data_IF_630919377834
#
_entry.id   IF_630919377834
#
_cell.length_a   1.000
_cell.length_b   1.000
_cell.length_c   1.000
_cell.angle_alpha   90.00
_cell.angle_beta   90.00
_cell.angle_gamma   90.00
#
_symmetry.space_group_name_H-M   'P 1'
#
loop_
_entity.id
_entity.type
_entity.pdbx_description
1 polymer ?
#
# COMPACT_ATOMS: atom_id res chain seq x y z
N UNK A 1 -6.37 -49.47 8.57
CA UNK A 1 -5.33 -49.02 7.58
C UNK A 1 -3.45 -49.10 8.47
N UNK A 2 -3.48 -49.59 7.31
CA UNK A 2 -1.85 -50.04 7.51
C UNK A 2 -0.74 -48.60 8.36
N UNK A 3 -1.27 -47.62 7.72
CA UNK A 3 -0.44 -46.75 7.82
C UNK A 3 -1.11 -45.61 9.18
N UNK A 4 -1.60 -45.61 10.01
CA UNK A 4 -2.53 -45.45 11.37
C UNK A 4 -1.35 -45.96 12.09
N UNK A 5 -1.15 -47.31 12.17
CA UNK A 5 0.16 -48.10 12.66
C UNK A 5 1.74 -47.43 12.77
N UNK A 6 1.41 -46.32 11.59
CA UNK A 6 3.06 -45.86 11.50
C UNK A 6 2.88 -44.18 12.28
N UNK A 7 2.12 -44.07 13.00
CA UNK A 7 1.58 -42.58 13.08
C UNK A 7 2.49 -42.52 14.77
N UNK A 8 3.15 -41.19 14.53
CA UNK A 8 3.51 -41.23 16.18
C UNK A 8 2.70 -41.49 17.34
N UNK A 9 1.15 -41.21 16.98
CA UNK A 9 -0.02 -41.08 18.10
C UNK A 9 0.09 -42.66 18.28
N UNK A 10 0.77 -44.25 18.11
CA UNK A 10 0.56 -45.09 18.10
C UNK A 10 2.18 -45.52 18.94
N UNK A 11 3.04 -44.84 19.12
CA UNK A 11 4.11 -45.24 19.66
C UNK A 11 4.04 -44.99 21.15
N UNK A 12 4.83 -45.74 22.00
CA UNK A 12 4.43 -45.89 23.39
C UNK A 12 6.10 -44.86 23.82
N UNK A 13 6.20 -44.38 24.76
CA UNK A 13 7.20 -43.32 25.55
C UNK A 13 8.49 -43.34 25.57
N UNK A 14 8.75 -44.95 25.16
CA UNK A 14 10.05 -45.05 25.71
C UNK A 14 10.42 -46.29 24.51
N UNK A 15 9.67 -46.35 22.84
CA UNK A 15 10.22 -46.58 21.82
C UNK A 15 11.03 -46.27 20.81
N UNK A 16 12.39 -46.89 20.49
CA UNK A 16 13.11 -46.69 19.70
C UNK A 16 13.09 -46.41 18.63
N UNK A 17 11.86 -46.32 18.22
CA UNK A 17 11.19 -46.21 16.72
C UNK A 17 10.84 -44.28 16.94
N UNK A 18 10.93 -43.60 17.99
CA UNK A 18 11.30 -42.09 17.93
C UNK A 18 12.32 -41.55 17.16
N UNK A 19 13.34 -42.67 17.50
CA UNK A 19 14.23 -41.89 16.65
C UNK A 19 14.73 -41.68 15.42
N UNK A 20 13.94 -42.46 14.61
CA UNK A 20 13.53 -42.29 12.92
C UNK A 20 13.24 -40.81 12.81
N UNK A 21 11.76 -40.26 13.34
CA UNK A 21 11.39 -38.96 12.68
C UNK A 21 12.15 -38.09 13.40
N UNK A 22 13.09 -38.13 14.37
CA UNK A 22 13.96 -37.48 15.35
C UNK A 22 14.76 -36.88 14.01
N UNK A 23 15.70 -38.26 13.68
CA UNK A 23 16.80 -37.73 12.25
C UNK A 23 16.07 -37.09 11.51
N UNK A 24 14.97 -37.73 10.80
CA UNK A 24 14.19 -37.38 9.69
C UNK A 24 14.31 -36.02 10.23
N UNK A 25 13.68 -35.24 11.05
CA UNK A 25 13.68 -33.91 10.90
C UNK A 25 14.73 -32.80 11.13
N UNK A 26 15.79 -33.61 11.25
CA UNK A 26 17.40 -32.88 11.10
C UNK A 26 17.58 -33.24 9.84
N UNK A 27 16.99 -34.16 8.72
CA UNK A 27 17.77 -33.93 7.47
C UNK A 27 16.71 -32.91 6.93
N UNK A 28 15.61 -33.21 6.96
CA UNK A 28 14.39 -32.30 6.24
C UNK A 28 15.03 -30.79 6.39
N UNK A 29 15.79 -30.54 8.17
CA UNK A 29 15.68 -29.01 8.31
C UNK A 29 17.05 -28.58 7.50
N UNK A 30 18.24 -29.56 7.46
CA UNK A 30 19.22 -29.76 7.05
C UNK A 30 19.25 -29.04 5.36
N UNK A 31 18.44 -30.28 4.58
CA UNK A 31 18.39 -29.96 3.44
C UNK A 31 17.29 -28.70 2.81
N UNK A 32 16.50 -28.02 3.65
CA UNK A 32 15.80 -26.94 3.85
C UNK A 32 16.48 -25.75 3.76
N UNK A 33 17.20 -25.94 4.85
CA UNK A 33 18.78 -24.64 4.96
C UNK A 33 19.61 -24.36 4.06
N UNK A 34 19.84 -25.99 3.46
CA UNK A 34 20.72 -25.80 1.87
C UNK A 34 20.27 -24.77 1.06
N UNK A 35 18.77 -25.68 0.74
CA UNK A 35 18.13 -25.26 -0.61
C UNK A 35 17.48 -23.84 -0.44
N UNK A 36 17.63 -23.31 0.80
CA UNK A 36 17.21 -21.92 1.16
C UNK A 36 18.61 -20.68 0.90
N UNK A 37 19.57 -21.56 1.63
CA UNK A 37 20.73 -20.71 1.25
C UNK A 37 21.10 -20.61 -0.33
N UNK A 38 21.01 -22.05 -1.44
CA UNK A 38 21.54 -21.63 -2.22
C UNK A 38 20.28 -20.77 -3.44
N UNK A 39 19.00 -20.94 -3.20
CA UNK A 39 17.83 -19.78 -3.54
C UNK A 39 18.44 -18.80 -3.78
N UNK A 40 19.03 -18.07 -1.82
CA UNK A 40 19.49 -17.03 -1.88
C UNK A 40 20.16 -16.22 -2.72
N UNK A 41 21.54 -16.92 -2.81
CA UNK A 41 22.98 -16.77 -3.34
C UNK A 41 22.73 -16.31 -4.79
N UNK A 42 21.78 -16.98 -5.34
CA UNK A 42 20.84 -17.16 -6.78
C UNK A 42 20.69 -15.55 -6.48
N UNK A 43 19.47 -15.33 -6.27
CA UNK A 43 18.48 -14.40 -5.78
C UNK A 43 19.04 -13.36 -5.70
N UNK A 44 20.45 -12.69 -5.08
CA UNK A 44 21.46 -12.23 -4.61
C UNK A 44 22.43 -11.33 -5.95
N UNK A 45 22.41 -12.37 -6.55
CA UNK A 45 23.25 -12.31 -7.69
C UNK A 45 22.68 -11.61 -8.59
N UNK A 46 20.90 -12.12 -8.79
CA UNK A 46 20.16 -11.76 -10.00
C UNK A 46 19.84 -10.10 -9.52
N UNK A 47 19.32 -9.98 -8.30
CA UNK A 47 18.98 -8.43 -8.07
C UNK A 47 20.76 -7.33 -7.99
N UNK A 48 21.62 -8.23 -8.11
CA UNK A 48 22.83 -6.84 -8.57
C UNK A 48 22.53 -7.03 -10.29
N UNK A 49 22.35 -7.95 -10.66
CA UNK A 49 22.04 -7.72 -12.17
C UNK A 49 20.99 -6.72 -12.64
N UNK A 50 19.74 -7.14 -11.54
CA UNK A 50 18.54 -5.83 -12.03
C UNK A 50 18.87 -4.27 -11.47
N UNK A 51 19.97 -4.16 -10.25
CA UNK A 51 20.04 -2.74 -10.19
C UNK A 51 21.02 -2.47 -10.53
N UNK A 52 22.16 -3.05 -11.41
CA UNK A 52 23.50 -2.56 -12.71
C UNK A 52 22.48 -1.96 -13.76
N UNK A 53 21.03 -2.27 -14.32
CA UNK A 53 20.76 -1.57 -15.11
C UNK A 53 20.46 0.23 -15.00
N UNK A 54 20.67 0.36 -16.04
CA UNK A 54 20.02 1.80 -16.21
C UNK A 54 18.24 1.51 -16.14
N UNK A 55 17.73 2.11 -14.96
CA UNK A 55 16.23 1.94 -14.80
C UNK A 55 16.32 3.58 -14.08
N UNK A 56 14.87 4.35 -14.30
CA UNK A 56 14.98 5.39 -13.61
C UNK A 56 14.81 5.45 -12.15
N UNK A 57 13.90 3.69 -11.76
CA UNK A 57 13.84 3.72 -10.08
C UNK A 57 15.30 3.43 -9.85
N UNK A 58 16.37 2.90 -10.02
CA UNK A 58 17.63 2.49 -9.46
C UNK A 58 18.27 4.25 -9.64
N UNK A 59 17.91 5.59 -10.22
CA UNK A 59 18.08 6.76 -9.79
C UNK A 59 17.32 7.75 -9.14
N UNK A 60 16.31 7.28 -8.61
CA UNK A 60 15.67 8.63 -8.06
C UNK A 60 14.65 8.00 -6.62
N UNK A 61 15.00 8.75 -5.74
CA UNK A 61 14.21 8.58 -4.44
C UNK A 61 13.27 9.40 -4.30
N UNK A 62 12.21 8.80 -3.62
CA UNK A 62 11.00 9.28 -3.11
C UNK A 62 11.23 10.08 -1.57
N UNK A 63 11.26 11.68 -1.12
CA UNK A 63 11.05 12.23 0.07
C UNK A 63 9.49 12.18 0.54
N UNK A 64 9.37 12.54 1.76
CA UNK A 64 8.02 12.30 2.30
C UNK A 64 8.60 13.30 3.75
N UNK A 65 7.10 13.98 4.29
CA UNK A 65 7.84 14.91 5.31
C UNK A 65 8.42 16.25 5.22
N UNK A 66 8.68 16.83 3.83
CA UNK A 66 9.30 17.77 4.06
C UNK A 66 8.96 19.22 4.73
N UNK A 67 9.80 20.00 5.29
CA UNK A 67 9.59 20.81 6.13
C UNK A 67 8.96 22.43 5.05
N UNK A 68 8.30 23.29 5.43
CA UNK A 68 8.13 24.03 4.65
C UNK A 68 8.48 25.02 4.43
N UNK A 69 10.10 25.06 4.75
CA UNK A 69 11.32 25.84 4.30
C UNK A 69 11.94 25.07 3.28
N UNK A 70 11.97 23.45 3.00
CA UNK A 70 12.87 23.09 2.00
C UNK A 70 11.87 22.72 1.08
N UNK A 71 10.18 22.96 0.88
CA UNK A 71 9.97 22.81 -0.16
C UNK A 71 9.54 23.82 -1.43
N UNK A 72 11.19 24.52 -1.09
CA UNK A 72 11.47 25.25 -2.84
C UNK A 72 12.54 24.20 -3.64
N UNK A 73 12.36 24.09 -4.67
CA UNK A 73 12.88 23.38 -5.42
C UNK A 73 14.89 23.29 -5.11
N UNK A 74 14.95 24.60 -5.42
CA UNK A 74 16.26 25.32 -4.87
C UNK A 74 17.05 24.95 -4.23
N UNK A 75 16.19 25.39 -3.11
CA UNK A 75 16.67 24.55 -1.41
C UNK A 75 16.89 23.04 -1.40
N UNK A 76 15.82 22.41 -1.66
CA UNK A 76 16.19 20.83 -2.05
C UNK A 76 17.40 20.53 -2.68
N UNK A 77 17.53 21.04 -3.55
CA UNK A 77 18.78 20.75 -4.65
C UNK A 77 20.12 20.76 -3.67
N UNK A 78 19.84 22.26 -3.02
CA UNK A 78 21.18 22.28 -2.71
C UNK A 78 21.03 21.34 -1.51
N UNK A 79 20.37 21.04 -0.33
CA UNK A 79 20.74 20.45 0.23
C UNK A 79 21.12 18.90 0.16
N UNK A 80 20.52 18.74 -1.00
CA UNK A 80 20.86 17.02 -1.57
C UNK A 80 22.12 17.28 -1.88
N UNK A 81 22.09 17.81 -3.01
CA UNK A 81 24.09 18.31 -3.94
C UNK A 81 25.10 18.32 -2.25
N UNK A 82 24.72 19.10 -1.25
CA UNK A 82 25.66 19.09 -0.18
C UNK A 82 25.85 17.67 0.51
N UNK A 83 24.79 17.28 0.58
CA UNK A 83 24.70 15.49 0.98
C UNK A 83 25.76 14.81 -0.23
N UNK A 84 25.73 14.83 -1.05
CA UNK A 84 25.56 13.81 -2.14
C UNK A 84 27.20 14.17 -2.67
N UNK A 85 27.66 15.20 -2.67
CA UNK A 85 28.89 16.07 -3.10
C UNK A 85 28.28 16.50 -4.36
N UNK A 86 27.22 17.09 -4.88
CA UNK A 86 26.67 17.03 -6.05
C UNK A 86 25.81 15.78 -6.66
N UNK A 87 25.71 16.02 -8.46
CA UNK A 87 24.67 15.28 -8.76
C UNK A 87 23.05 14.82 -8.85
N UNK A 88 22.82 15.80 -8.16
CA UNK A 88 21.42 15.80 -8.72
C UNK A 88 21.04 16.50 -9.70
N UNK A 89 20.06 15.66 -10.56
CA UNK A 89 19.60 15.82 -11.98
C UNK A 89 18.38 16.97 -11.88
N UNK A 90 17.55 16.61 -11.69
CA UNK A 90 16.25 16.95 -11.26
C UNK A 90 15.34 16.63 -9.74
N UNK A 91 14.64 18.14 -9.12
CA UNK A 91 13.54 17.75 -8.11
C UNK A 91 12.53 18.32 -8.77
N UNK A 92 11.29 16.67 -8.04
CA UNK A 92 10.32 17.18 -8.58
C UNK A 92 9.05 16.94 -7.45
N UNK A 93 8.56 18.27 -7.28
CA UNK A 93 7.63 18.43 -6.01
C UNK A 93 6.03 17.59 -6.86
N UNK A 94 5.80 17.12 -5.70
CA UNK A 94 3.78 16.57 -5.79
C UNK A 94 3.19 17.77 -5.05
N UNK A 95 2.23 17.77 -6.04
CA UNK A 95 1.21 19.17 -5.89
C UNK A 95 -0.46 18.45 -5.59
N UNK A 96 -0.74 19.15 -4.79
CA UNK A 96 -2.15 19.03 -4.38
C UNK A 96 -3.31 19.48 -5.51
N UNK A 97 -3.42 18.45 -6.97
CA UNK A 97 -4.40 18.65 -8.09
C UNK A 97 -5.65 17.83 -8.07
N UNK A 98 -6.69 17.64 -6.97
CA UNK A 98 -7.05 16.44 -6.81
C UNK A 98 -8.20 16.61 -7.70
N UNK A 99 -8.54 18.24 -8.43
CA UNK A 99 -9.50 18.24 -9.14
C UNK A 99 -9.06 17.76 -10.66
N UNK A 100 -7.99 18.23 -10.93
CA UNK A 100 -7.20 17.25 -12.35
C UNK A 100 -7.24 16.19 -12.46
N UNK A 101 -6.80 15.38 -11.46
CA UNK A 101 -6.70 13.91 -10.81
C UNK A 101 -7.65 13.56 -11.20
N UNK A 102 -9.23 13.91 -11.21
CA UNK A 102 -10.91 13.28 -10.99
C UNK A 102 -10.99 13.77 -12.42
N UNK A 103 -10.76 14.92 -12.87
CA UNK A 103 -11.25 15.13 -14.02
C UNK A 103 -10.54 14.65 -15.43
N UNK A 104 -9.31 13.75 -15.17
CA UNK A 104 -8.62 13.28 -16.16
C UNK A 104 -9.36 11.60 -16.00
N UNK A 105 -9.29 11.17 -14.76
CA UNK A 105 -9.80 9.72 -14.56
C UNK A 105 -11.46 9.79 -14.99
N UNK A 106 -11.76 10.39 -15.08
CA UNK A 106 -13.60 10.35 -15.80
C UNK A 106 -13.52 10.79 -17.17
N UNK A 107 -12.41 11.28 -17.70
CA UNK A 107 -11.46 11.65 -18.95
C UNK A 107 -11.71 9.89 -19.94
N UNK A 108 -10.77 9.61 -18.81
CA UNK A 108 -10.11 8.17 -19.46
C UNK A 108 -11.07 7.11 -19.29
N UNK A 109 -11.85 7.14 -18.03
CA UNK A 109 -13.07 6.43 -18.42
C UNK A 109 -13.90 6.54 -19.58
N UNK A 110 -14.62 7.72 -19.50
CA UNK A 110 -15.43 7.85 -20.70
C UNK A 110 -14.89 7.66 -22.31
N UNK A 111 -13.23 7.63 -22.05
CA UNK A 111 -12.56 7.20 -23.56
C UNK A 111 -12.58 5.22 -23.99
N UNK A 112 -12.44 4.65 -22.50
CA UNK A 112 -12.76 3.35 -22.31
C UNK A 112 -14.30 3.35 -23.09
N UNK A 113 -15.02 3.60 -22.87
CA UNK A 113 -16.18 3.49 -22.82
C UNK A 113 -16.60 3.95 -24.53
N UNK A 114 -16.33 4.79 -24.89
CA UNK A 114 -16.19 5.33 -26.23
C UNK A 114 -15.74 4.72 -27.18
N UNK A 115 -13.91 3.81 -27.15
CA UNK A 115 -13.87 2.82 -27.50
C UNK A 115 -14.64 1.63 -27.73
N UNK A 116 -14.78 1.19 -26.50
CA UNK A 116 -15.71 -0.20 -26.75
C UNK A 116 -17.00 -0.01 -27.15
N UNK A 117 -17.70 1.23 -27.49
CA UNK A 117 -19.11 1.85 -28.20
C UNK A 117 -18.20 1.46 -29.87
N UNK A 118 -17.03 2.53 -30.03
CA UNK A 118 -16.62 1.94 -31.51
C UNK A 118 -16.28 0.94 -32.03
N UNK A 119 -15.77 -0.16 -31.19
CA UNK A 119 -15.26 -1.54 -31.23
C UNK A 119 -17.10 -2.63 -31.51
N UNK A 120 -18.14 -2.41 -30.51
CA UNK A 120 -19.33 -2.91 -30.69
C UNK A 120 -20.10 -2.28 -32.05
N UNK A 121 -19.58 -1.18 -32.93
CA UNK A 121 -19.97 -0.46 -34.09
C UNK A 121 -19.13 -1.41 -35.06
N UNK A 122 -18.23 -1.28 -35.34
CA UNK A 122 -17.58 -1.96 -36.47
C UNK A 122 -17.75 -3.19 -36.55
N UNK A 123 -17.62 -4.02 -35.23
CA UNK A 123 -18.04 -5.80 -35.06
C UNK A 123 -19.57 -5.82 -36.24
N UNK A 124 -20.38 -4.46 -35.75
CA UNK A 124 -22.09 -4.83 -35.90
C UNK A 124 -22.70 -4.21 -36.95
N UNK A 125 -21.69 -3.03 -37.39
CA UNK A 125 -22.22 -2.18 -38.26
C UNK A 125 -23.71 -1.76 -37.73
N UNK A 126 -24.11 -1.17 -36.59
CA UNK A 126 -25.05 -1.10 -36.14
C UNK A 126 -24.54 0.08 -34.75
N UNK A 127 -25.53 1.49 -34.42
CA UNK A 127 -24.57 2.12 -33.58
C UNK A 127 -24.92 1.72 -31.85
N UNK A 128 -24.45 1.31 -31.34
CA UNK A 128 -24.78 0.79 -29.72
C UNK A 128 -25.78 1.90 -29.06
N UNK A 129 -26.75 1.88 -29.05
CA UNK A 129 -27.38 2.11 -28.07
C UNK A 129 -27.20 1.62 -26.25
N UNK A 130 -27.18 2.67 -25.38
CA UNK A 130 -27.58 2.61 -23.65
C UNK A 130 -28.33 3.23 -23.20
N UNK A 131 -28.73 2.91 -22.01
CA UNK A 131 -29.60 3.44 -21.26
C UNK A 131 -29.17 4.10 -19.90
N UNK A 132 -29.93 5.43 -19.61
CA UNK A 132 -29.06 6.55 -18.95
C UNK A 132 -29.13 5.72 -17.50
N UNK A 133 -29.57 4.94 -17.25
CA UNK A 133 -30.25 4.38 -15.96
C UNK A 133 -31.96 4.01 -16.23
N UNK A 134 -32.21 3.31 -14.91
CA UNK A 134 -34.12 3.29 -14.51
C UNK A 134 -34.46 4.01 -15.30
N UNK A 135 -35.22 3.97 -16.42
CA UNK A 135 -36.99 5.05 -16.44
C UNK A 135 -35.94 5.97 -17.63
N UNK A 136 -35.15 5.71 -18.02
CA UNK A 136 -34.61 7.03 -18.38
C UNK A 136 -34.19 6.54 -20.19
N UNK A 137 -34.46 7.40 -21.27
CA UNK A 137 -34.69 7.12 -22.46
C UNK A 137 -33.23 6.47 -23.15
N UNK A 138 -33.44 5.82 -24.07
CA UNK A 138 -31.93 5.02 -24.73
C UNK A 138 -31.36 6.08 -25.45
N UNK A 139 -29.98 6.46 -25.22
CA UNK A 139 -29.19 7.69 -26.34
C UNK A 139 -28.26 6.94 -27.00
N UNK A 140 -27.88 7.25 -28.04
CA UNK A 140 -26.73 6.63 -29.34
C UNK A 140 -25.54 6.73 -28.26
N UNK A 141 -24.50 6.00 -27.68
CA UNK A 141 -23.37 5.50 -26.81
C UNK A 141 -22.46 6.56 -27.40
N UNK A 142 -21.93 6.11 -28.79
CA UNK A 142 -20.99 7.21 -29.42
C UNK A 142 -21.37 8.75 -29.11
N UNK A 143 -22.01 8.99 -29.68
CA UNK A 143 -22.45 10.59 -29.03
C UNK A 143 -22.23 10.97 -28.22
N UNK A 144 -23.12 10.14 -27.44
CA UNK A 144 -22.97 10.50 -25.87
C UNK A 144 -21.77 10.80 -25.29
N UNK A 145 -20.86 9.77 -25.52
CA UNK A 145 -18.99 8.97 -24.69
C UNK A 145 -18.67 10.46 -25.36
N UNK A 146 -18.76 10.54 -26.76
CA UNK A 146 -18.28 11.36 -27.53
C UNK A 146 -17.86 13.11 -27.02
N UNK A 147 -19.64 13.42 -26.73
CA UNK A 147 -20.06 15.06 -25.79
C UNK A 147 -19.02 14.86 -24.31
N UNK A 148 -19.17 13.92 -23.67
CA UNK A 148 -18.58 13.96 -22.30
C UNK A 148 -17.06 13.53 -22.76
N UNK A 149 -16.43 13.07 -23.22
CA UNK A 149 -14.96 13.02 -23.60
C UNK A 149 -14.38 14.65 -23.95
N UNK A 150 -15.19 15.50 -24.73
CA UNK A 150 -14.90 16.50 -25.49
C UNK A 150 -15.48 17.83 -23.61
N UNK A 151 -16.23 17.95 -22.84
CA UNK A 151 -16.38 18.19 -21.73
C UNK A 151 -15.24 18.09 -20.99
N UNK A 152 -14.97 16.47 -20.57
CA UNK A 152 -14.09 16.11 -19.99
C UNK A 152 -12.70 16.93 -20.25
N UNK A 153 -12.24 16.76 -21.25
CA UNK A 153 -11.48 17.18 -22.05
C UNK A 153 -11.19 18.77 -21.78
N UNK A 154 -12.18 19.62 -21.95
CA UNK A 154 -11.83 21.11 -21.51
C UNK A 154 -11.99 21.28 -20.33
N UNK A 155 -12.51 20.46 -19.35
CA UNK A 155 -12.18 20.36 -17.87
C UNK A 155 -11.29 20.47 -17.62
N UNK A 156 -10.26 19.55 -18.07
CA UNK A 156 -8.82 18.74 -17.52
C UNK A 156 -8.24 20.09 -18.27
N UNK A 157 -8.32 20.65 -19.20
CA UNK A 157 -7.28 21.56 -20.02
C UNK A 157 -7.59 22.96 -18.90
N UNK A 158 -8.73 23.73 -18.28
CA UNK A 158 -8.97 24.01 -17.39
C UNK A 158 -8.20 24.19 -16.29
N UNK A 159 -8.47 23.08 -16.00
CA UNK A 159 -7.55 22.19 -14.37
C UNK A 159 -6.26 22.75 -14.51
N UNK A 160 -5.59 21.79 -15.59
CA UNK A 160 -4.17 21.82 -16.03
C UNK A 160 -3.48 23.08 -16.27
N UNK A 161 -4.28 23.99 -16.73
CA UNK A 161 -3.82 25.83 -17.20
C UNK A 161 -3.77 26.70 -15.28
N UNK A 162 -5.00 26.05 -14.83
CA UNK A 162 -4.79 26.77 -13.28
C UNK A 162 -4.21 26.26 -12.49
N UNK A 163 -3.31 24.82 -12.35
CA UNK A 163 -2.83 23.62 -12.04
C UNK A 163 -1.07 24.58 -11.93
N UNK A 164 -0.68 25.03 -13.55
CA UNK A 164 0.63 25.44 -13.96
C UNK A 164 0.62 26.99 -13.67
N UNK A 165 -0.26 27.73 -13.91
CA UNK A 165 -0.18 29.35 -13.42
C UNK A 165 0.40 28.67 -11.42
N UNK A 166 -0.55 28.05 -10.84
CA UNK A 166 -0.17 27.97 -9.37
C UNK A 166 1.13 27.40 -9.22
N UNK A 167 1.61 26.66 -9.96
CA UNK A 167 3.23 26.21 -9.84
C UNK A 167 3.90 27.10 -10.15
N UNK A 168 4.05 28.39 -11.11
CA UNK A 168 4.74 29.02 -11.32
C UNK A 168 4.61 30.40 -10.48
N UNK A 169 3.32 31.03 -9.98
CA UNK A 169 3.40 31.51 -8.81
C UNK A 169 3.42 31.13 -7.87
N UNK A 170 3.82 30.10 -6.96
CA UNK A 170 4.63 29.71 -5.93
C UNK A 170 5.71 29.99 -6.11
N UNK A 171 6.53 29.57 -7.20
CA UNK A 171 8.13 28.65 -7.54
C UNK A 171 8.35 30.67 -7.22
N UNK A 172 7.73 31.57 -8.39
CA UNK A 172 8.19 33.13 -7.92
C UNK A 172 8.06 33.54 -6.75
N UNK A 173 7.15 33.58 -6.06
CA UNK A 173 6.84 33.82 -4.68
C UNK A 173 8.15 33.44 -3.55
N UNK A 174 8.69 32.20 -3.84
CA UNK A 174 9.63 31.11 -3.11
C UNK A 174 10.83 32.21 -3.49
N UNK A 175 11.37 32.33 -4.77
CA UNK A 175 12.40 33.35 -4.90
C UNK A 175 12.51 34.61 -4.48
N UNK A 176 11.34 35.20 -4.34
CA UNK A 176 11.10 36.21 -4.02
C UNK A 176 11.43 36.58 -2.17
N UNK A 177 10.98 35.27 -1.35
CA UNK A 177 11.27 34.82 -0.59
C UNK A 177 12.44 34.67 -0.15
N UNK A 178 13.35 33.90 -0.90
CA UNK A 178 15.00 33.86 -0.76
C UNK A 178 15.85 35.07 -0.90
N UNK A 179 15.14 35.98 -1.82
CA UNK A 179 16.17 36.91 -2.34
C UNK A 179 15.54 38.47 -0.93
N UNK A 180 14.81 38.38 -0.38
CA UNK A 180 14.59 39.21 0.70
C UNK A 180 15.18 38.96 1.97
N UNK A 181 16.13 37.77 2.24
CA UNK A 181 16.44 37.26 3.17
C UNK A 181 15.98 36.49 4.05
N UNK A 182 14.43 36.77 4.15
CA UNK A 182 13.71 36.00 5.49
C UNK A 182 13.79 34.92 5.67
N UNK A 183 14.53 34.14 4.47
CA UNK A 183 15.04 32.60 4.84
C UNK A 183 16.10 31.85 4.62
N UNK A 184 17.26 32.52 3.56
CA UNK A 184 18.04 31.97 2.85
C UNK A 184 19.77 32.11 3.88
N UNK A 185 19.36 32.62 4.69
CA UNK A 185 20.77 32.96 5.87
C UNK A 185 20.90 32.88 7.13
N UNK A 186 19.95 32.85 7.59
CA UNK A 186 19.76 32.72 9.01
C UNK A 186 19.56 31.23 9.37
N UNK A 187 18.94 30.24 8.74
CA UNK A 187 18.38 29.37 9.19
C UNK A 187 19.06 28.43 8.57
N UNK A 188 19.67 28.40 7.17
CA UNK A 188 20.76 27.28 7.22
C UNK A 188 21.65 27.01 7.89
N UNK A 189 22.09 28.22 8.26
CA UNK A 189 22.82 28.66 9.29
C UNK A 189 22.96 28.32 10.36
N UNK A 190 21.70 28.11 10.87
CA UNK A 190 21.27 27.80 12.26
C UNK A 190 21.03 26.46 12.50
N UNK A 191 20.49 25.62 11.60
CA UNK A 191 20.52 23.99 11.11
C UNK A 191 21.57 23.24 11.05
N UNK A 192 22.64 24.15 10.37
CA UNK A 192 24.22 23.79 10.12
C UNK A 192 25.40 23.71 11.37
N UNK A 193 25.07 25.28 12.03
CA UNK A 193 25.58 25.00 13.23
C UNK A 193 25.28 24.62 14.67
N UNK A 194 23.99 23.72 14.51
CA UNK A 194 23.67 22.76 15.53
C UNK A 194 24.86 21.57 15.31
N UNK A 195 25.69 21.05 13.84
CA UNK A 195 26.35 20.10 14.08
C UNK A 195 27.87 20.49 14.65
N UNK A 196 28.15 21.83 14.98
CA UNK A 196 29.70 21.87 15.44
C UNK A 196 29.81 23.42 15.91
N UNK A 197 29.51 23.18 17.53
CA UNK A 197 29.96 23.77 18.86
C UNK A 197 29.37 23.68 20.12
N UNK A 198 29.28 22.56 20.74
CA UNK A 198 29.02 22.67 22.44
C UNK A 198 29.97 23.19 22.93
N UNK A 199 30.15 24.35 23.19
CA UNK A 199 30.64 24.98 24.06
C UNK A 199 29.76 26.55 24.49
N UNK A 200 29.73 26.58 26.07
CA UNK A 200 28.90 27.02 27.09
C UNK A 200 27.85 28.80 26.33
N UNK A 201 26.42 27.51 26.51
CA UNK A 201 25.18 28.98 26.50
C UNK A 201 25.45 28.77 27.82
N UNK A 202 25.50 30.43 28.66
CA UNK A 202 25.18 31.30 30.18
C UNK A 202 23.73 30.82 29.96
N UNK A 203 23.53 30.51 31.19
CA UNK A 203 22.08 30.22 31.45
C UNK A 203 21.28 31.74 31.86
N UNK A 204 21.55 32.82 31.37
CA UNK A 204 21.11 34.49 31.35
C UNK A 204 20.34 34.35 30.26
N UNK A 205 20.90 34.06 29.24
CA UNK A 205 20.08 34.40 27.32
C UNK A 205 19.11 33.35 27.37
N UNK A 206 18.43 32.52 28.14
CA UNK A 206 17.23 31.53 27.89
C UNK A 206 16.11 31.59 28.76
N UNK A 207 16.06 32.97 29.14
CA UNK A 207 14.83 33.00 29.94
C UNK A 207 14.24 34.76 28.74
N UNK A 208 15.01 35.01 28.03
CA UNK A 208 14.09 35.46 26.83
C UNK A 208 13.52 35.43 25.90
N UNK A 209 13.53 33.74 25.54
CA UNK A 209 13.33 33.54 24.42
C UNK A 209 11.83 32.11 24.62
N UNK A 210 12.00 32.33 26.10
CA UNK A 210 10.77 31.10 26.08
C UNK A 210 9.40 32.20 26.69
N UNK A 211 8.49 32.62 25.23
CA UNK A 211 6.89 33.10 25.40
C UNK A 211 6.98 31.87 25.46
N UNK A 212 6.44 30.55 26.22
CA UNK A 212 5.78 29.34 26.30
C UNK A 212 4.30 28.96 25.52
N UNK A 213 3.81 30.46 24.86
CA UNK A 213 2.35 30.60 24.37
C UNK A 213 2.78 30.32 22.59
N UNK A 214 3.89 30.63 22.15
CA UNK A 214 4.15 30.77 20.54
C UNK A 214 4.73 29.27 20.36
N UNK A 215 5.60 28.89 21.23
CA UNK A 215 5.81 27.12 21.11
C UNK A 215 5.17 25.72 21.18
N UNK A 216 4.00 26.29 21.60
CA UNK A 216 2.75 25.84 21.63
C UNK A 216 1.84 25.60 20.63
N UNK A 217 1.51 26.83 19.82
CA UNK A 217 1.39 27.10 19.16
C UNK A 217 1.61 26.65 17.59
N UNK A 218 3.29 26.81 17.55
CA UNK A 218 4.29 26.73 16.19
C UNK A 218 3.69 25.08 16.33
N UNK A 219 3.92 24.22 17.33
CA UNK A 219 3.95 22.79 17.30
C UNK A 219 1.96 22.34 17.20
N UNK A 220 1.53 23.35 17.12
CA UNK A 220 -0.14 22.71 17.28
C UNK A 220 -0.43 23.30 15.52
N UNK A 221 1.08 23.70 14.54
CA UNK A 221 0.86 23.89 13.38
C UNK A 221 1.32 22.98 12.76
N UNK A 222 2.14 22.07 13.44
CA UNK A 222 2.35 20.72 12.95
C UNK A 222 1.82 19.43 12.87
N UNK A 223 0.44 19.81 12.84
CA UNK A 223 -0.50 18.87 12.34
C UNK A 223 -0.61 19.73 11.21
N UNK A 224 -0.01 19.50 9.85
CA UNK A 224 0.34 19.58 8.88
C UNK A 224 -1.32 19.37 7.66
N UNK A 225 -1.84 20.06 7.96
CA UNK A 225 -3.29 20.32 7.19
C UNK A 225 -2.44 20.19 5.29
N UNK A 226 -2.64 19.29 4.58
CA UNK A 226 -2.11 19.63 3.29
C UNK A 226 -3.34 20.91 2.63
N UNK A 227 -2.81 22.01 3.02
CA UNK A 227 -3.67 22.81 2.69
C UNK A 227 -2.94 23.53 1.68
N UNK A 228 -1.87 23.84 1.29
CA UNK A 228 -0.79 24.19 0.52
C UNK A 228 -1.19 23.64 -1.14
N UNK A 229 -0.51 24.25 -1.96
CA UNK A 229 -0.86 23.82 -3.15
C UNK A 229 0.10 22.86 -3.08
N UNK A 230 1.43 23.18 -2.83
CA UNK A 230 2.52 21.99 -2.54
C UNK A 230 2.36 20.26 -1.41
N UNK A 231 2.27 19.34 -1.73
CA UNK A 231 2.48 18.61 -0.34
C UNK A 231 3.37 18.16 -0.59
N UNK A 232 3.33 17.70 0.66
CA UNK A 232 4.98 17.47 1.87
C UNK A 232 6.22 16.54 1.09
N UNK A 233 6.18 16.44 -0.19
CA UNK A 233 6.70 15.30 -0.87
C UNK A 233 7.10 15.37 -2.13
N UNK A 234 8.13 14.59 -2.66
CA UNK A 234 9.19 15.52 -3.57
C UNK A 234 9.90 13.97 -5.05
N UNK A 235 9.76 13.87 -5.55
CA UNK A 235 11.37 13.12 -6.04
C UNK A 235 11.95 13.66 -6.62
N UNK A 236 13.20 12.58 -6.20
CA UNK A 236 14.51 13.59 -6.36
C UNK A 236 15.31 12.36 -7.46
N UNK A 237 15.95 13.28 -8.86
CA UNK A 237 16.44 12.01 -9.94
C UNK A 237 18.08 12.33 -9.50
N UNK A 238 18.81 11.58 -10.07
CA UNK A 238 20.73 11.72 -9.73
C UNK A 238 21.23 10.86 -10.75
N UNK A 239 22.04 11.79 -11.30
CA UNK A 239 22.88 11.39 -12.26
C UNK A 239 23.63 10.46 -12.24
N UNK A 240 23.64 9.67 -11.14
CA UNK A 240 24.68 8.94 -10.73
C UNK A 240 24.18 7.83 -9.57
N UNK A 241 24.51 6.79 -9.51
CA UNK A 241 24.37 5.29 -8.59
C UNK A 241 25.04 5.49 -7.20
N UNK A 242 25.92 6.04 -7.08
CA UNK A 242 26.69 7.12 -5.55
C UNK A 242 25.78 7.77 -5.31
N UNK A 243 25.36 9.06 -6.08
CA UNK A 243 24.67 10.15 -5.70
C UNK A 243 23.56 9.81 -5.07
N UNK A 244 22.62 8.88 -6.01
CA UNK A 244 21.62 8.05 -5.29
C UNK A 244 21.46 7.27 -3.82
N UNK A 245 22.36 6.37 -3.60
CA UNK A 245 22.97 5.51 -2.93
C UNK A 245 22.83 6.32 -1.58
N UNK A 246 23.83 7.78 -1.98
CA UNK A 246 24.16 8.49 -0.44
C UNK A 246 23.54 9.05 -0.01
N UNK A 247 22.45 9.80 -0.92
CA UNK A 247 21.06 10.60 -0.66
C UNK A 247 20.35 9.65 -0.14
N UNK A 248 20.05 8.70 -0.66
CA UNK A 248 19.19 7.01 0.01
C UNK A 248 19.57 7.18 1.47
N UNK A 249 20.74 6.59 2.01
CA UNK A 249 21.33 5.84 3.30
C UNK A 249 20.94 7.05 4.28
N UNK A 250 21.82 8.96 3.97
CA UNK A 250 22.24 9.36 4.70
C UNK A 250 21.18 9.62 5.74
N UNK A 251 21.42 10.39 7.11
CA UNK A 251 20.30 11.01 7.87
C UNK A 251 20.16 12.27 7.50
N UNK A 252 19.31 12.84 7.30
CA UNK A 252 18.78 14.42 6.86
C UNK A 252 18.47 15.24 7.80
N UNK A 253 18.25 14.72 8.88
CA UNK A 253 17.19 15.42 10.02
C UNK A 253 17.78 14.91 11.16
N UNK A 254 18.18 15.61 12.11
CA UNK A 254 18.10 15.16 13.74
C UNK A 254 16.65 14.87 14.10
N UNK A 255 15.40 15.37 14.06
CA UNK A 255 13.93 14.96 14.03
C UNK A 255 13.50 14.10 13.29
N UNK A 256 13.39 12.80 14.32
CA UNK A 256 13.10 11.58 13.48
C UNK A 256 11.23 12.19 12.76
N UNK A 257 11.20 11.26 11.37
CA UNK A 257 10.48 11.14 11.11
C UNK A 257 9.83 12.94 9.99
N UNK A 258 11.01 13.63 10.31
CA UNK A 258 10.93 14.53 9.31
C UNK A 258 11.78 14.33 8.13
N UNK A 259 11.56 14.12 6.83
CA UNK A 259 12.29 14.66 5.68
C UNK A 259 12.67 12.66 5.36
N UNK A 260 11.51 12.14 5.41
CA UNK A 260 12.21 10.54 5.41
C UNK A 260 12.27 10.13 3.82
N UNK A 261 12.98 9.05 4.08
CA UNK A 261 13.83 8.77 2.25
C UNK A 261 13.53 7.56 2.25
N UNK A 262 12.93 7.17 0.79
CA UNK A 262 12.70 6.05 0.13
C UNK A 262 13.15 5.93 -0.92
N UNK A 263 13.55 5.08 -1.14
CA UNK A 263 13.78 4.24 -2.58
C UNK A 263 12.43 5.06 -3.70
N UNK A 264 13.26 5.37 -4.61
CA UNK A 264 12.22 5.35 -6.13
C UNK A 264 10.97 4.59 -6.29
N UNK A 265 9.91 4.09 -6.15
CA UNK A 265 9.24 3.35 -6.46
C UNK A 265 8.66 3.13 -7.82
N UNK A 266 8.74 1.98 -8.21
CA UNK A 266 8.54 1.51 -9.85
C UNK A 266 6.72 2.02 -10.23
N UNK A 267 5.86 1.66 -9.25
CA UNK A 267 4.63 2.46 -9.73
C UNK A 267 4.38 2.97 -8.41
N UNK A 268 3.68 4.17 -8.82
CA UNK A 268 3.49 5.12 -7.43
C UNK A 268 1.87 5.04 -7.21
N UNK A 269 1.33 5.31 -6.01
CA UNK A 269 0.10 5.55 -5.58
C UNK A 269 -0.34 6.99 -5.18
N UNK A 270 -0.52 7.63 -6.68
CA UNK A 270 -1.09 9.09 -6.10
C UNK A 270 -1.54 9.42 -5.02
N UNK A 271 -2.51 8.83 -4.48
CA UNK A 271 -3.53 8.99 -3.33
C UNK A 271 -2.59 9.16 -2.04
N UNK A 272 -1.66 8.24 -2.16
CA UNK A 272 -1.07 8.12 -0.80
C UNK A 272 0.58 8.86 -1.05
N UNK A 273 0.73 9.58 -2.06
CA UNK A 273 1.59 10.54 -2.02
C UNK A 273 1.84 11.86 -1.15
N UNK A 274 2.58 12.16 -0.29
CA UNK A 274 2.27 13.30 0.84
C UNK A 274 1.88 13.21 1.93
N UNK A 275 0.95 11.93 2.20
CA UNK A 275 0.45 11.84 3.52
C UNK A 275 1.37 12.03 4.59
N UNK A 276 0.77 13.24 5.53
CA UNK A 276 1.44 13.13 7.12
C UNK A 276 1.75 12.18 7.42
N UNK A 277 3.20 12.15 8.50
CA UNK A 277 3.97 10.91 8.86
C UNK A 277 2.58 10.10 10.07
N UNK A 278 2.13 11.12 10.55
CA UNK A 278 0.87 10.31 11.94
C UNK A 278 -0.25 9.91 11.56
N UNK A 279 -0.85 10.54 10.01
CA UNK A 279 -1.69 9.97 9.29
C UNK A 279 -1.42 8.33 9.18
N UNK A 280 0.04 8.27 8.23
CA UNK A 280 0.44 6.72 7.73
C UNK A 280 0.49 5.76 8.82
N UNK A 281 1.11 6.36 10.20
CA UNK A 281 1.08 5.37 11.19
C UNK A 281 0.13 5.24 12.10
N UNK A 282 -0.88 5.85 11.68
CA UNK A 282 -2.47 5.53 12.20
C UNK A 282 -2.83 4.63 11.38
N UNK A 283 -2.73 4.32 10.22
CA UNK A 283 -3.31 3.76 9.19
C UNK A 283 -2.91 2.56 9.31
N UNK A 284 -1.70 2.52 9.43
CA UNK A 284 -0.66 1.09 9.98
C UNK A 284 -0.90 0.31 10.88
N UNK A 285 -1.28 0.88 11.62
CA UNK A 285 -1.98 0.52 12.92
C UNK A 285 -3.42 0.07 12.94
N UNK A 286 -4.40 0.93 12.79
CA UNK A 286 -5.30 0.42 12.42
C UNK A 286 -5.96 -0.98 11.36
N UNK A 287 -4.41 -0.70 10.06
CA UNK A 287 -5.08 -1.65 9.19
C UNK A 287 -4.61 -3.08 9.86
N UNK A 288 -3.43 -2.98 10.76
CA UNK A 288 -2.80 -4.37 11.94
C UNK A 288 -3.78 -5.11 12.35
N UNK A 289 -4.63 -4.22 13.25
CA UNK A 289 -5.72 -4.45 14.31
C UNK A 289 -6.58 -4.96 13.20
N UNK A 290 -7.57 -4.10 12.55
CA UNK A 290 -8.50 -4.89 11.72
C UNK A 290 -7.60 -5.93 11.12
N UNK A 291 -6.66 -6.04 10.52
CA UNK A 291 -6.40 -7.62 10.09
C UNK A 291 -6.17 -8.76 10.91
N UNK A 292 -6.02 -8.66 12.01
CA UNK A 292 -5.98 -9.36 13.12
C UNK A 292 -7.48 -9.75 13.25
N UNK A 293 -8.08 -8.59 13.80
CA UNK A 293 -9.68 -8.93 14.17
C UNK A 293 -9.66 -9.82 13.12
N UNK A 294 -10.03 -9.45 11.78
CA UNK A 294 -10.39 -9.77 10.37
C UNK A 294 -10.34 -11.35 10.78
N UNK A 295 -8.82 -11.91 11.06
CA UNK A 295 -8.44 -13.18 10.66
C UNK A 295 -8.90 -14.31 12.24
N UNK A 296 -9.53 -13.28 13.08
CA UNK A 296 -9.86 -14.23 14.29
C UNK A 296 -11.91 -14.38 13.82
N UNK A 297 -12.13 -13.43 13.32
CA UNK A 297 -13.58 -13.26 12.98
C UNK A 297 -14.19 -14.20 11.54
N UNK A 298 -13.35 -14.54 10.91
CA UNK A 298 -13.43 -15.27 9.55
C UNK A 298 -13.71 -16.79 9.78
N UNK A 299 -13.70 -16.99 10.71
CA UNK A 299 -13.78 -18.58 11.00
C UNK A 299 -15.00 -18.45 11.18
N UNK A 300 -16.47 -17.56 11.89
CA UNK A 300 -17.41 -17.34 11.86
C UNK A 300 -18.31 -17.77 10.58
N UNK A 301 -18.06 -16.59 9.68
CA UNK A 301 -18.68 -17.08 8.41
C UNK A 301 -18.33 -18.20 7.33
N UNK A 302 -16.53 -18.35 7.84
CA UNK A 302 -16.15 -19.97 7.35
C UNK A 302 -17.13 -20.67 8.07
N UNK A 303 -17.45 -21.56 8.72
CA UNK A 303 -18.16 -22.57 10.08
C UNK A 303 -19.70 -22.47 9.36
N UNK A 304 -19.94 -20.85 9.36
CA UNK A 304 -22.02 -20.88 8.53
C UNK A 304 -21.91 -21.38 7.00
N UNK A 305 -20.59 -20.81 6.38
CA UNK A 305 -20.81 -21.29 5.02
C UNK A 305 -20.35 -22.94 4.74
N UNK A 306 -19.55 -23.50 5.52
CA UNK A 306 -19.63 -25.20 5.91
C UNK A 306 -20.45 -25.88 6.44
N UNK A 307 -21.48 -25.39 7.08
CA UNK A 307 -22.75 -26.00 7.45
C UNK A 307 -23.68 -25.95 6.21
N UNK A 308 -23.48 -24.77 5.70
CA UNK A 308 -24.66 -24.80 4.47
C UNK A 308 -24.02 -25.91 3.28
N UNK A 309 -22.69 -25.68 3.21
CA UNK A 309 -22.34 -26.98 2.49
C UNK A 309 -22.31 -28.18 2.16
N UNK A 310 -23.02 -28.64 3.64
CA UNK A 310 -23.24 -30.36 4.09
C UNK A 310 -25.15 -30.37 3.23
N UNK A 311 -25.11 -31.20 3.19
CA UNK A 311 -26.66 -31.60 2.54
C UNK A 311 -27.69 -31.62 3.64
N UNK A 312 -26.92 -32.67 4.68
CA UNK A 312 -27.70 -33.38 5.71
C UNK A 312 -27.87 -31.67 6.69
N UNK A 313 -27.06 -30.75 7.36
CA UNK A 313 -27.39 -29.75 8.28
C UNK A 313 -28.42 -28.63 7.17
N UNK A 314 -28.00 -28.46 5.98
CA UNK A 314 -28.78 -27.71 4.84
C UNK A 314 -30.35 -28.26 5.38
N UNK A 315 -30.47 -29.20 5.24
CA UNK A 315 -31.97 -29.71 5.53
C UNK A 315 -32.66 -29.87 6.77
N UNK A 316 -31.46 -29.97 8.18
CA UNK A 316 -31.81 -29.55 8.98
C UNK A 316 -32.52 -27.60 9.32
N UNK A 317 -31.54 -26.99 8.90
CA UNK A 317 -32.02 -25.80 9.02
C UNK A 317 -32.63 -25.58 7.88
N UNK A 318 -33.54 -25.67 6.91
CA UNK A 318 -34.33 -25.64 6.20
C UNK A 318 -35.36 -26.44 5.48
N UNK A 319 -36.01 -27.01 6.21
CA UNK A 319 -37.15 -28.47 6.19
C UNK A 319 -37.91 -28.23 5.27
N UNK A 320 -37.84 -27.42 4.15
CA UNK A 320 -39.21 -27.06 2.90
C UNK A 320 -37.70 -27.61 1.48
N UNK A 321 -36.34 -28.07 2.14
CA UNK A 321 -35.50 -28.32 1.12
C UNK A 321 -35.54 -29.87 1.06
N UNK A 322 -35.94 -30.82 2.07
CA UNK A 322 -36.16 -32.16 2.14
C UNK A 322 -37.12 -32.72 0.64
N UNK A 323 -38.62 -31.84 0.75
CA UNK A 323 -39.43 -32.25 -0.01
C UNK A 323 -38.95 -31.74 -1.56
N UNK A 324 -37.53 -30.74 -1.92
CA UNK A 324 -37.03 -30.72 -3.38
C UNK A 324 -36.30 -31.45 -3.68
N UNK A 325 -35.12 -32.03 -2.59
CA UNK A 325 -34.18 -32.84 -2.58
C UNK A 325 -35.19 -34.37 -3.10
N UNK A 326 -36.19 -34.73 -2.65
CA UNK A 326 -36.91 -35.82 -2.62
C UNK A 326 -37.81 -35.99 -4.03
N UNK A 327 -38.03 -34.66 -4.51
CA UNK A 327 -38.62 -34.77 -6.10
C UNK A 327 -38.16 -34.20 -6.81
N UNK A 328 -36.57 -33.66 -6.86
CA UNK A 328 -35.76 -33.75 -8.03
C UNK A 328 -34.04 -34.24 -7.16
N UNK A 329 -33.90 -35.91 -7.49
CA UNK A 329 -32.69 -35.95 -7.40
C UNK A 329 -31.15 -35.79 -7.85
N UNK A 330 -31.60 -35.16 -9.39
CA UNK A 330 -30.31 -34.16 -10.01
C UNK A 330 -30.22 -33.19 -8.69
N UNK A 331 -30.92 -32.34 -8.14
CA UNK A 331 -30.69 -31.28 -7.74
C UNK A 331 -29.58 -31.42 -6.13
N UNK A 332 -29.35 -32.81 -5.45
CA UNK A 332 -28.42 -32.87 -4.70
C UNK A 332 -27.41 -32.97 -4.99
N UNK A 333 -27.43 -33.51 -6.58
CA UNK A 333 -25.68 -33.59 -6.97
C UNK A 333 -25.27 -32.17 -7.36
N UNK A 334 -26.29 -30.88 -8.01
CA UNK A 334 -25.96 -29.80 -8.44
C UNK A 334 -25.30 -28.91 -6.48
N UNK A 335 -25.85 -29.34 -5.72
CA UNK A 335 -25.58 -29.01 -4.61
C UNK A 335 -24.23 -29.52 -3.72
N UNK A 336 -23.99 -30.15 -3.95
CA UNK A 336 -22.79 -31.50 -4.38
C UNK A 336 -21.26 -30.95 -4.83
N UNK A 337 -22.14 -30.51 -5.70
CA UNK A 337 -21.04 -29.67 -6.76
C UNK A 337 -20.58 -28.23 -6.74
N UNK A 338 -21.23 -27.62 -6.19
CA UNK A 338 -21.47 -25.64 -5.90
C UNK A 338 -20.82 -25.56 -4.86
N UNK A 339 -21.08 -26.61 -3.80
CA UNK A 339 -20.83 -26.61 -2.11
C UNK A 339 -19.56 -25.96 -2.05
N UNK A 340 -17.97 -27.05 -2.71
CA UNK A 340 -17.00 -26.95 -2.93
C UNK A 340 -16.76 -25.49 -3.85
N UNK A 341 -16.84 -24.57 -4.76
CA UNK A 341 -16.88 -24.00 -5.37
C UNK A 341 -17.54 -22.66 -4.56
N UNK A 342 -18.66 -22.67 -3.66
CA UNK A 342 -19.04 -21.83 -2.89
C UNK A 342 -17.83 -21.46 -1.84
N UNK A 343 -16.77 -22.21 -1.40
CA UNK A 343 -16.06 -22.49 -0.56
C UNK A 343 -14.93 -21.55 -0.93
N UNK A 344 -14.22 -21.87 -2.45
CA UNK A 344 -13.28 -21.54 -3.28
C UNK A 344 -13.58 -19.96 -3.10
N UNK A 345 -14.78 -19.45 -3.61
CA UNK A 345 -15.09 -17.89 -3.70
C UNK A 345 -15.02 -17.31 -2.71
N UNK A 346 -14.90 -18.09 -1.11
CA UNK A 346 -14.84 -17.70 -0.35
C UNK A 346 -13.49 -17.22 0.35
N UNK A 347 -12.51 -18.17 0.14
CA UNK A 347 -11.25 -18.03 -0.15
C UNK A 347 -10.49 -16.84 -1.22
N UNK A 348 -11.28 -16.92 -1.88
CA UNK A 348 -11.17 -15.54 -3.54
C UNK A 348 -11.10 -14.46 -2.46
N UNK A 349 -12.26 -13.98 -1.91
CA UNK A 349 -12.01 -12.78 -1.32
C UNK A 349 -11.03 -12.22 -0.11
N UNK A 350 -10.58 -13.31 0.12
CA UNK A 350 -9.37 -12.99 1.52
C UNK A 350 -7.98 -12.31 0.88
N UNK A 351 -7.61 -12.13 -0.28
CA UNK A 351 -6.34 -11.43 -0.72
C UNK A 351 -7.50 -10.21 -1.18
N UNK A 352 -8.79 -9.94 -1.69
CA UNK A 352 -9.34 -8.72 -2.14
C UNK A 352 -9.38 -7.58 -0.72
N UNK A 353 -10.03 -8.25 0.08
CA UNK A 353 -9.79 -7.74 1.59
C UNK A 353 -8.58 -7.47 2.15
N UNK A 354 -7.78 -8.25 2.31
CA UNK A 354 -6.62 -7.58 2.97
C UNK A 354 -5.43 -6.44 2.18
N UNK A 355 -5.92 -6.78 0.36
CA UNK A 355 -5.45 -5.57 -0.26
C UNK A 355 -6.14 -4.53 0.17
N UNK A 356 -7.48 -4.13 0.36
CA UNK A 356 -8.22 -2.98 0.85
C UNK A 356 -7.06 -2.20 2.35
N UNK A 357 -6.83 -3.49 2.83
CA UNK A 357 -6.68 -3.36 4.21
C UNK A 357 -5.05 -2.61 3.95
N UNK A 358 -4.22 -2.81 3.11
CA UNK A 358 -3.42 -2.47 2.78
C UNK A 358 -3.07 -1.12 1.41
N UNK A 359 -4.09 -0.62 1.34
CA UNK A 359 -4.08 0.29 0.74
C UNK A 359 -4.59 1.76 1.95
N UNK A 360 -5.40 1.53 2.62
CA UNK A 360 -5.34 2.31 4.23
C UNK A 360 -4.08 2.68 4.50
N UNK A 361 -3.29 1.15 4.66
CA UNK A 361 -1.59 1.68 5.67
C UNK A 361 -0.74 3.31 4.96
N UNK A 362 -1.48 3.71 3.41
CA UNK A 362 -0.66 4.62 2.86
C UNK A 362 0.35 4.34 2.60
N UNK A 363 1.01 2.93 2.36
CA UNK A 363 1.98 2.94 0.78
C UNK A 363 2.38 3.66 -0.26
N UNK A 364 3.24 4.21 -0.73
CA UNK A 364 3.27 5.06 -1.72
C UNK A 364 3.73 4.11 -2.91
N UNK A 365 3.89 2.86 -2.98
CA UNK A 365 4.23 2.33 -3.67
C UNK A 365 3.38 1.79 -4.14
N UNK A 366 2.80 1.11 -5.72
CA UNK A 366 2.07 -0.35 -5.51
C UNK A 366 2.28 -1.62 -5.06
N UNK A 367 3.74 -1.86 -5.28
CA UNK A 367 4.63 -2.56 -5.17
C UNK A 367 4.64 -3.48 -3.55
N UNK A 368 4.82 -2.17 -3.03
CA UNK A 368 5.03 -2.23 -1.22
C UNK A 368 3.60 -2.97 -0.61
N UNK A 369 1.93 -1.82 -1.40
CA UNK A 369 1.02 -2.35 -0.70
C UNK A 369 0.59 -3.83 -1.02
N UNK A 370 1.09 -4.55 -2.49
CA UNK A 370 1.44 -6.03 -3.03
C UNK A 370 1.96 -6.67 -1.84
N UNK A 371 3.58 -6.43 -1.71
CA UNK A 371 4.21 -6.83 -0.58
C UNK A 371 3.50 -6.95 1.18
N UNK A 372 2.84 -5.79 1.20
CA UNK A 372 2.24 -5.62 2.45
C UNK A 372 0.80 -6.75 2.34
N UNK A 373 0.23 -6.49 1.12
CA UNK A 373 -1.06 -7.74 1.03
C UNK A 373 -0.72 -9.46 1.04
N UNK A 374 0.65 -9.46 0.53
CA UNK A 374 1.20 -10.82 1.15
C UNK A 374 1.66 -11.48 2.48
N UNK A 375 2.23 -10.40 3.02
CA UNK A 375 2.63 -10.58 4.63
C UNK A 375 0.92 -11.15 5.43
N UNK A 376 0.25 -10.03 5.14
CA UNK A 376 -1.19 -10.05 5.46
C UNK A 376 -2.04 -11.53 5.42
N UNK A 377 -1.74 -12.09 4.24
CA UNK A 377 -1.86 -13.27 3.65
C UNK A 377 -1.45 -14.16 4.01
N UNK A 378 -0.37 -14.56 4.30
CA UNK A 378 0.38 -15.37 5.18
C UNK A 378 0.01 -15.73 6.74
N UNK A 379 0.09 -14.02 6.90
CA UNK A 379 -0.61 -14.16 8.57
C UNK A 379 -2.03 -14.48 8.82
N UNK A 380 -2.88 -14.13 8.14
CA UNK A 380 -3.69 -14.90 7.82
C UNK A 380 -4.22 -16.66 7.85
N UNK A 381 -3.24 -16.86 7.36
CA UNK A 381 -3.13 -18.36 6.78
C UNK A 381 -2.61 -18.37 8.04
N UNK A 382 -1.87 -18.86 8.39
CA UNK A 382 -1.15 -19.13 9.89
C UNK A 382 -1.74 -18.93 11.43
N UNK A 383 -2.76 -17.63 10.91
CA UNK A 383 -4.05 -17.70 12.29
C UNK A 383 -4.89 -18.72 12.04
N UNK A 384 -5.34 -18.97 10.89
CA UNK A 384 -6.35 -19.79 10.40
C UNK A 384 -5.84 -21.30 10.44
N UNK A 385 -4.80 -21.74 10.43
CA UNK A 385 -3.92 -23.26 9.94
C UNK A 385 -3.77 -23.62 11.34
N UNK A 386 -3.14 -22.52 12.23
CA UNK A 386 -2.13 -23.43 13.20
C UNK A 386 -3.10 -22.84 14.37
N UNK A 387 -3.12 -21.47 14.29
CA UNK A 387 -4.15 -21.17 16.01
C UNK A 387 -5.57 -21.58 16.08
N UNK A 388 -6.58 -21.42 15.26
CA UNK A 388 -7.84 -21.69 15.27
C UNK A 388 -7.88 -22.98 15.51
N UNK A 389 -6.87 -24.25 14.90
CA UNK A 389 -7.24 -25.42 14.78
C UNK A 389 -6.77 -25.83 16.19
N UNK A 390 -5.02 -25.31 16.65
CA UNK A 390 -4.89 -26.10 17.98
C UNK A 390 -5.52 -25.49 19.07
N UNK A 391 -6.14 -24.00 19.16
CA UNK A 391 -7.39 -23.93 19.90
C UNK A 391 -8.58 -24.80 19.55
N UNK A 392 -9.22 -24.69 18.98
CA UNK A 392 -10.46 -26.01 18.54
C UNK A 392 -10.33 -27.37 19.35
N UNK A 393 -8.75 -28.06 18.79
CA UNK A 393 -8.78 -29.23 19.06
C UNK A 393 -8.57 -29.47 20.55
N UNK A 394 -7.93 -28.01 21.23
CA UNK A 394 -7.64 -28.37 22.74
C UNK A 394 -9.15 -27.82 23.03
N UNK A 395 -10.10 -26.74 22.86
CA UNK A 395 -11.25 -27.18 23.41
C UNK A 395 -11.98 -28.33 23.24
N UNK A 396 -12.45 -28.97 22.09
CA UNK A 396 -12.53 -30.03 22.19
C UNK A 396 -12.52 -31.38 23.14
N UNK A 397 -11.08 -31.22 23.62
CA UNK A 397 -10.53 -32.18 24.06
C UNK A 397 -10.90 -32.31 25.42
N UNK A 398 -11.01 -30.67 25.67
CA UNK A 398 -11.58 -30.74 27.63
C UNK A 398 -12.90 -30.25 27.52
N UNK A 399 -13.31 -30.39 26.69
CA UNK A 399 -15.06 -30.88 26.48
C UNK A 399 -15.46 -32.11 26.33
N UNK A 400 -14.46 -33.09 26.17
CA UNK A 400 -14.75 -34.28 26.37
C UNK A 400 -14.09 -35.27 27.42
N UNK A 401 -13.51 -34.39 27.93
CA UNK A 401 -12.73 -35.02 29.31
C UNK A 401 -13.69 -34.07 30.34
#
# INVERSE_FOLDING_TARGET
DSYSKLSLANTSDNDARLFAPFFATYIIYGVSMFLIRREFAWYIAKRHDVLSKKATQNYSIYVSNIPTELRSVKALRNLFNELTNGGVAQVAFAYNIKELEDAVAKKELNEKLLNNALHVFDQTAKRPRHSLGWGKSKVDSIEYYEGLVREATSDATRLADEARKGIYDHENNRREEEKSGLLGGALLGSALKGVGTMKDIRISDATKIINPTNILTANLHTIGTNTGFVRNAAFITFNSLHAHSSGLHMLHDYTPGNLTVFPGPKKIMWDNVGLPGSRVSLGRILAKIASLAMSLLWTIPMSFIASLTEVENLTNLLPFLVDVFDKAPWITFLFNLLSPLLIVWVILQIPKIMRMFSMWEGHVSATDVGAATYAKVVFFTLTQVFFVSAISSSLLEQLQA
#
